data_IF_403425824187
#
_entry.id   IF_403425824187
#
_cell.length_a   1.000
_cell.length_b   1.000
_cell.length_c   1.000
_cell.angle_alpha   90.00
_cell.angle_beta   90.00
_cell.angle_gamma   90.00
#
_symmetry.space_group_name_H-M   'P 1'
#
loop_
_entity.id
_entity.type
_entity.pdbx_description
1 polymer ?
#
# COMPACT_ATOMS: atom_id res chain seq x y z
N UNK A 1 2.72 -6.55 -6.44
CA UNK A 1 3.72 -8.08 -5.45
C UNK A 1 3.17 -9.40 -6.18
N UNK A 2 3.46 -10.18 -5.86
CA UNK A 2 3.70 -11.79 -5.51
C UNK A 2 1.99 -12.23 -5.86
N UNK A 3 1.60 -12.90 -6.61
CA UNK A 3 0.25 -13.56 -6.57
C UNK A 3 0.30 -14.89 -7.54
N UNK A 4 -0.25 -15.99 -6.70
CA UNK A 4 -0.52 -17.02 -7.58
C UNK A 4 -1.39 -17.07 -8.92
N UNK A 5 -1.78 -16.86 -8.68
CA UNK A 5 -3.16 -16.32 -9.64
C UNK A 5 -3.10 -16.52 -11.48
N UNK A 6 -2.05 -15.74 -11.70
CA UNK A 6 -0.93 -16.03 -13.10
C UNK A 6 0.26 -15.92 -13.09
N UNK A 7 1.15 -16.07 -14.25
CA UNK A 7 2.35 -16.69 -14.48
C UNK A 7 2.89 -15.06 -14.09
N UNK A 8 2.93 -13.88 -14.97
CA UNK A 8 3.46 -12.63 -14.50
C UNK A 8 3.59 -12.42 -12.69
N UNK A 9 2.47 -12.30 -12.47
CA UNK A 9 2.64 -12.36 -10.65
C UNK A 9 3.22 -13.01 -9.84
N UNK A 10 3.14 -14.35 -10.38
CA UNK A 10 3.85 -15.26 -10.02
C UNK A 10 4.78 -15.45 -9.63
N UNK A 11 5.60 -14.50 -10.81
CA UNK A 11 7.39 -14.15 -11.14
C UNK A 11 7.87 -12.81 -10.04
N UNK A 12 6.83 -12.03 -9.81
CA UNK A 12 6.67 -10.70 -8.97
C UNK A 12 7.40 -10.92 -7.54
N UNK A 13 8.35 -10.12 -6.76
CA UNK A 13 9.08 -9.95 -5.57
C UNK A 13 7.59 -10.40 -4.14
N UNK A 14 7.97 -11.24 -3.24
CA UNK A 14 7.43 -10.93 -1.86
C UNK A 14 7.57 -9.79 -1.30
N UNK A 15 8.64 -9.05 -2.13
CA UNK A 15 9.23 -7.83 -0.77
C UNK A 15 9.67 -6.79 -1.76
N UNK A 16 9.36 -5.53 -1.53
CA UNK A 16 10.24 -4.59 -2.41
C UNK A 16 10.63 -3.39 -0.78
N UNK A 17 12.05 -3.13 -1.12
CA UNK A 17 12.36 -1.45 -0.20
C UNK A 17 12.57 -0.48 -0.82
N UNK A 18 12.41 0.45 -0.39
CA UNK A 18 12.20 1.62 -0.50
C UNK A 18 13.25 2.27 0.35
N UNK A 19 14.52 2.85 0.23
CA UNK A 19 15.31 4.08 1.10
C UNK A 19 13.96 5.63 1.22
N UNK A 20 14.04 5.95 2.57
CA UNK A 20 13.63 7.25 2.63
C UNK A 20 14.51 8.30 3.06
N UNK A 21 15.16 7.60 4.13
CA UNK A 21 16.17 9.03 5.74
C UNK A 21 15.32 10.10 5.83
N UNK A 22 14.37 10.01 6.14
CA UNK A 22 13.02 11.21 7.00
C UNK A 22 12.52 10.71 7.95
N UNK A 23 11.90 11.91 8.50
CA UNK A 23 10.35 11.84 9.22
C UNK A 23 9.50 11.63 8.10
N UNK A 24 8.29 10.87 8.15
CA UNK A 24 7.26 11.17 7.96
C UNK A 24 5.98 11.30 8.33
N UNK A 25 5.13 12.36 8.76
CA UNK A 25 3.40 11.99 9.30
C UNK A 25 2.54 11.46 8.48
N UNK A 26 2.61 11.43 7.00
CA UNK A 26 2.19 10.36 6.19
C UNK A 26 2.88 9.83 5.51
N UNK A 27 2.19 8.10 4.91
CA UNK A 27 2.82 7.81 3.83
C UNK A 27 1.34 7.66 2.99
N UNK A 28 1.62 8.38 1.46
CA UNK A 28 0.87 8.58 0.43
C UNK A 28 0.71 7.84 -0.60
N UNK A 29 0.01 6.53 -0.77
CA UNK A 29 0.21 5.28 -1.47
C UNK A 29 -0.73 5.69 -2.77
N UNK A 30 -0.33 5.91 -4.09
CA UNK A 30 -1.33 5.44 -5.46
C UNK A 30 -1.22 4.49 -5.49
N UNK A 31 -2.52 3.74 -4.96
CA UNK A 31 -2.75 2.10 -4.96
C UNK A 31 -3.94 1.93 -4.47
N UNK A 32 -4.28 1.00 -3.42
CA UNK A 32 -5.42 0.23 -3.29
C UNK A 32 -6.43 -0.81 -4.57
N UNK A 33 -5.95 -1.04 -5.24
CA UNK A 33 -5.90 -2.19 -6.03
C UNK A 33 -5.05 -3.20 -6.17
N UNK A 34 -5.76 -4.17 -6.80
CA UNK A 34 -4.94 -5.40 -7.06
C UNK A 34 -5.69 -5.87 -8.32
N UNK A 35 -5.25 -7.26 -8.57
CA UNK A 35 -5.88 -8.06 -9.88
C UNK A 35 -5.96 -9.30 -8.68
N UNK A 36 -7.46 -9.53 -8.56
CA UNK A 36 -7.94 -10.84 -8.30
C UNK A 36 -8.56 -9.81 -6.62
N UNK A 37 -8.74 -8.75 -6.85
CA UNK A 37 -9.18 -8.47 -4.99
C UNK A 37 -10.96 -8.42 -5.04
N UNK A 38 -11.14 -7.89 -4.41
CA UNK A 38 -12.59 -7.34 -3.97
C UNK A 38 -13.45 -6.78 -5.07
N UNK A 39 -14.83 -7.48 -5.90
CA UNK A 39 -15.43 -7.72 -4.80
C UNK A 39 -15.64 -9.43 -5.42
N UNK A 40 -14.73 -9.56 -6.55
CA UNK A 40 -14.62 -11.01 -6.51
C UNK A 40 -13.80 -11.85 -5.49
N UNK A 41 -12.94 -11.76 -4.78
CA UNK A 41 -12.59 -11.81 -3.58
C UNK A 41 -12.83 -11.25 -2.43
N UNK A 42 -14.02 -11.75 -1.50
CA UNK A 42 -14.41 -10.27 0.18
C UNK A 42 -13.46 -11.20 0.64
N UNK A 43 -12.84 -12.16 0.81
CA UNK A 43 -11.95 -12.19 2.31
C UNK A 43 -10.91 -11.21 2.71
N UNK A 44 -11.43 -10.52 3.67
CA UNK A 44 -10.80 -9.17 4.17
C UNK A 44 -9.36 -9.71 4.88
N UNK A 45 -8.72 -10.20 4.29
CA UNK A 45 -6.81 -11.44 4.77
C UNK A 45 -6.16 -9.91 4.35
N UNK A 46 -5.00 -9.68 4.98
CA UNK A 46 -3.63 -8.71 4.82
C UNK A 46 -3.53 -9.00 3.21
N UNK A 47 -3.51 -8.13 2.13
CA UNK A 47 -3.37 -8.07 0.72
C UNK A 47 -1.69 -7.88 0.98
N UNK A 48 -1.23 -6.62 1.53
CA UNK A 48 0.16 -5.58 1.80
C UNK A 48 0.32 -5.59 3.17
N UNK A 49 1.83 -5.51 3.85
CA UNK A 49 2.28 -4.69 4.73
C UNK A 49 2.44 -3.60 4.24
N UNK A 50 2.33 -2.54 4.83
CA UNK A 50 3.56 -1.39 4.72
C UNK A 50 4.22 -1.02 6.13
N UNK A 51 5.30 -1.94 6.00
CA UNK A 51 6.57 -2.28 7.21
C UNK A 51 7.19 -1.10 7.18
N UNK A 52 7.26 0.09 8.03
CA UNK A 52 8.35 0.89 8.59
C UNK A 52 9.74 0.47 9.56
N UNK A 53 10.74 0.72 8.61
CA UNK A 53 12.00 0.79 9.27
C UNK A 53 12.67 2.48 9.80
N UNK A 54 12.70 2.33 11.14
CA UNK A 54 13.27 3.15 11.81
C UNK A 54 14.85 3.41 11.85
N UNK A 55 14.99 4.42 11.71
CA UNK A 55 16.85 4.58 11.54
C UNK A 55 17.36 4.20 13.16
N UNK A 56 16.25 4.23 14.21
CA UNK A 56 16.65 3.84 15.17
C UNK A 56 16.61 2.27 15.70
N UNK A 57 16.27 1.66 14.95
CA UNK A 57 16.13 -0.10 14.44
C UNK A 57 15.03 -0.47 14.92
N UNK A 58 13.95 0.09 15.33
CA UNK A 58 12.40 -0.24 15.51
C UNK A 58 11.58 -0.51 14.50
N UNK A 59 10.83 -0.97 14.25
CA UNK A 59 9.98 -1.28 13.67
C UNK A 59 8.41 -1.57 13.50
N UNK A 60 7.81 -1.09 12.40
CA UNK A 60 5.90 -1.29 12.63
C UNK A 60 5.36 -1.84 11.16
N UNK A 61 4.50 -2.18 11.67
CA UNK A 61 3.69 -3.06 10.40
C UNK A 61 2.15 -2.18 10.15
N UNK A 62 1.87 -1.97 8.87
CA UNK A 62 0.92 -1.27 8.65
C UNK A 62 0.00 -2.24 7.90
N UNK A 63 -0.95 -3.74 8.40
CA UNK A 63 -1.80 -3.86 7.38
C UNK A 63 -2.48 -3.47 6.54
N UNK A 64 -2.52 -4.21 5.41
CA UNK A 64 -3.34 -2.98 3.80
C UNK A 64 -4.47 -4.29 3.60
N UNK A 65 -5.74 -4.54 3.91
CA UNK A 65 -6.70 -5.41 4.01
C UNK A 65 -7.12 -5.77 2.33
N UNK A 66 -7.39 -6.81 1.39
CA UNK A 66 -8.26 -6.79 0.83
C UNK A 66 -9.95 -6.63 1.28
N UNK A 67 -10.33 -6.00 0.35
CA UNK A 67 -12.24 -5.52 0.35
C UNK A 67 -12.40 -4.76 1.62
N UNK A 68 -11.01 -3.95 2.27
CA UNK A 68 -11.09 -2.89 3.51
C UNK A 68 -9.98 -1.77 2.27
N UNK A 69 -9.26 -1.93 1.89
CA UNK A 69 -7.99 -1.07 1.69
C UNK A 69 -7.67 -1.41 -0.10
N UNK A 70 -8.04 -2.58 -0.11
CA UNK A 70 -7.51 -3.32 -2.18
C UNK A 70 -9.11 -3.53 -2.39
N UNK A 71 -8.93 -3.09 -3.86
CA UNK A 71 -10.56 -3.65 -4.81
C UNK A 71 -9.72 -3.84 -6.22
N UNK A 72 -10.34 -4.90 -6.66
CA UNK A 72 -10.33 -4.94 -8.16
C UNK A 72 -9.85 -4.57 -8.59
N UNK A 73 -8.96 -4.43 -9.69
CA UNK A 73 -8.79 -2.96 -10.20
C UNK A 73 -9.83 -2.62 -11.71
N UNK A 74 -10.36 -4.12 -12.41
CA UNK A 74 -10.81 -3.76 -13.63
C UNK A 74 -12.07 -2.82 -13.46
N UNK A 75 -12.38 -2.25 -12.57
CA UNK A 75 -13.60 -1.30 -12.96
C UNK A 75 -14.14 -0.84 -11.57
N UNK A 76 -14.43 0.61 -11.10
CA UNK A 76 -14.94 0.90 -10.08
C UNK A 76 -15.68 -0.01 -9.26
N UNK A 77 -14.79 0.27 -7.90
CA UNK A 77 -15.29 -0.84 -6.80
C UNK A 77 -14.84 -0.67 -5.66
N UNK A 78 -15.65 0.01 -4.48
CA UNK A 78 -15.74 0.98 -3.30
C UNK A 78 -15.20 0.19 -2.24
N UNK A 79 -14.23 0.43 -1.36
CA UNK A 79 -13.75 -0.35 -0.21
C UNK A 79 -13.93 0.67 0.81
N UNK A 80 -13.87 0.36 2.02
CA UNK A 80 -14.20 1.78 3.32
C UNK A 80 -12.22 2.67 3.60
N UNK A 81 -11.23 1.97 3.35
CA UNK A 81 -10.34 2.12 3.95
C UNK A 81 -9.44 2.61 2.59
N UNK A 82 -9.74 2.97 1.62
CA UNK A 82 -8.85 3.62 0.30
C UNK A 82 -10.05 4.23 -0.47
N UNK A 83 -9.36 6.11 -1.01
CA UNK A 83 -10.74 6.65 -1.92
C UNK A 83 -9.89 6.50 -3.03
N UNK A 84 -11.47 6.40 -4.01
CA UNK A 84 -11.32 6.51 -5.32
C UNK A 84 -10.54 7.86 -5.76
N UNK A 85 -9.38 7.23 -6.43
CA UNK A 85 -8.10 8.45 -7.31
C UNK A 85 -9.13 9.41 -8.62
N UNK A 86 -8.96 8.34 -9.48
CA UNK A 86 -9.24 8.04 -10.62
C UNK A 86 -9.54 7.38 -11.88
N UNK A 87 -10.06 7.01 -12.89
CA UNK A 87 -10.03 6.02 -13.71
C UNK A 87 -9.36 6.40 -14.88
N UNK A 88 -9.06 5.00 -15.46
CA UNK A 88 -8.14 5.34 -16.76
C UNK A 88 -9.35 4.58 -17.70
N UNK A 89 -8.78 5.15 -19.33
CA UNK A 89 -9.79 5.22 -20.42
C UNK A 89 -10.67 4.56 -20.78
N UNK A 90 -9.76 3.07 -20.12
CA UNK A 90 -10.34 1.91 -20.30
C UNK A 90 -11.47 1.46 -18.84
N UNK A 91 -12.22 1.93 -18.33
CA UNK A 91 -12.50 1.70 -17.47
C UNK A 91 -12.06 1.40 -15.75
N UNK A 92 -11.13 1.14 -16.12
CA UNK A 92 -10.00 0.50 -14.74
C UNK A 92 -10.00 1.71 -13.86
N UNK A 93 -9.88 1.36 -12.33
CA UNK A 93 -9.34 2.33 -11.68
C UNK A 93 -8.30 2.39 -10.90
N UNK A 94 -8.03 3.53 -10.13
CA UNK A 94 -7.31 4.10 -8.98
C UNK A 94 -7.42 4.26 -7.45
N UNK A 95 -6.61 3.94 -6.81
CA UNK A 95 -7.02 4.12 -5.63
C UNK A 95 -5.80 4.97 -4.91
N UNK A 96 -5.87 5.66 -3.82
CA UNK A 96 -5.34 6.50 -2.95
C UNK A 96 -5.96 5.87 -1.48
N UNK A 97 -4.42 5.17 -0.93
CA UNK A 97 -4.45 5.11 1.03
C UNK A 97 -3.76 5.86 1.44
N UNK A 98 -3.79 5.84 2.51
CA UNK A 98 -3.18 7.10 3.26
C UNK A 98 -2.30 6.27 4.78
N UNK A 99 -1.12 5.88 4.74
CA UNK A 99 -0.67 5.79 6.12
C UNK A 99 -0.10 6.06 7.16
N UNK A 100 0.07 6.19 8.01
CA UNK A 100 0.25 7.40 9.36
C UNK A 100 0.85 6.50 10.23
N UNK A 101 2.29 6.67 10.77
CA UNK A 101 3.15 6.44 10.88
C UNK A 101 2.73 6.71 12.73
N UNK A 102 3.42 5.63 13.45
CA UNK A 102 2.99 5.92 15.42
C UNK A 102 4.02 6.97 15.59
N UNK A 103 5.22 6.88 15.01
CA UNK A 103 6.52 7.60 15.47
C UNK A 103 6.39 8.89 14.21
N UNK A 104 6.04 9.99 14.07
CA UNK A 104 5.80 10.79 12.45
C UNK A 104 7.20 11.77 12.59
N UNK A 105 7.75 11.75 14.21
CA UNK A 105 9.00 12.92 13.84
C UNK A 105 9.99 12.20 13.84
N UNK A 106 10.25 10.80 13.83
CA UNK A 106 11.22 9.66 13.89
C UNK A 106 11.82 9.41 12.95
N UNK A 107 13.05 9.26 12.00
CA UNK A 107 13.55 8.82 11.35
C UNK A 107 13.43 7.50 10.48
N UNK A 108 12.72 7.99 9.51
CA UNK A 108 12.32 6.49 9.15
C UNK A 108 13.69 6.42 8.22
N UNK A 109 14.27 5.00 8.30
CA UNK A 109 15.46 4.95 7.40
C UNK A 109 14.90 4.21 6.27
N UNK A 110 13.57 2.78 6.14
CA UNK A 110 13.44 2.84 5.01
C UNK A 110 11.90 2.05 4.92
N UNK A 111 11.21 1.96 3.95
CA UNK A 111 9.87 1.54 3.68
C UNK A 111 9.93 0.13 3.23
N UNK A 112 9.44 -0.96 3.56
CA UNK A 112 9.45 -1.77 2.41
C UNK A 112 8.04 -2.38 2.47
N UNK A 113 7.47 -2.89 1.26
CA UNK A 113 6.32 -3.48 0.78
C UNK A 113 6.44 -4.52 0.92
N UNK A 114 5.97 -5.56 2.13
CA UNK A 114 5.50 -6.75 2.14
C UNK A 114 4.12 -7.69 1.12
N UNK A 115 4.33 -8.61 0.72
CA UNK A 115 3.01 -9.02 0.17
C UNK A 115 2.66 -9.80 1.18
N UNK A 116 1.45 -9.79 2.01
CA UNK A 116 0.30 -10.53 2.72
C UNK A 116 -0.01 -11.77 2.35
N UNK A 117 -0.68 -12.90 2.66
CA UNK A 117 -1.08 -13.78 2.82
C UNK A 117 -2.41 -14.19 1.94
N UNK A 118 -3.27 -12.60 1.45
CA UNK A 118 -3.81 -12.94 0.53
C UNK A 118 -3.72 -13.12 -0.85
N UNK A 119 -4.79 -14.06 -2.14
CA UNK A 119 -3.93 -14.57 -3.25
C UNK A 119 -3.82 -13.36 -4.02
N UNK A 120 -4.86 -12.23 -3.64
CA UNK A 120 -4.42 -10.79 -4.85
C UNK A 120 -3.38 -10.25 -5.21
N UNK A 121 -3.13 -9.86 -6.59
CA UNK A 121 -2.14 -9.19 -6.18
C UNK A 121 -1.97 -7.87 -6.82
N UNK A 122 -1.65 -7.04 -5.19
CA UNK A 122 -1.60 -5.88 -4.87
C UNK A 122 -0.52 -4.63 -5.64
N UNK A 123 -0.89 -3.57 -6.49
CA UNK A 123 -0.06 -2.99 -7.03
C UNK A 123 -0.06 -2.00 -5.97
N UNK A 124 1.17 -1.00 -6.51
CA UNK A 124 1.49 0.64 -5.75
C UNK A 124 2.20 0.61 -6.83
N UNK A 125 1.83 2.10 -7.41
CA UNK A 125 2.23 2.89 -8.93
C UNK A 125 2.68 3.61 -8.03
N UNK A 126 2.63 4.74 -7.22
CA UNK A 126 3.56 5.94 -6.67
C UNK A 126 3.39 5.68 -4.96
N UNK A 127 4.57 6.15 -4.28
CA UNK A 127 4.58 6.48 -2.87
C UNK A 127 5.03 7.69 -3.10
N UNK A 128 4.86 8.42 -1.80
CA UNK A 128 5.21 10.08 -1.56
C UNK A 128 5.20 10.33 0.49
N UNK A 129 5.97 10.84 0.48
CA UNK A 129 5.74 10.96 2.27
C UNK A 129 5.83 12.44 2.30
N UNK A 130 4.81 12.73 3.44
CA UNK A 130 4.69 14.01 4.09
C UNK A 130 5.56 14.22 5.16
N UNK A 131 6.59 15.04 5.37
CA UNK A 131 7.25 15.63 6.41
C UNK A 131 6.28 16.29 7.58
N UNK A 132 6.76 15.84 8.72
CA UNK A 132 5.96 16.70 10.21
C UNK A 132 6.02 18.00 9.83
N UNK A 133 5.05 18.74 10.19
CA UNK A 133 5.09 20.40 10.10
C UNK A 133 6.23 20.82 10.75
N UNK A 134 7.41 21.80 10.03
CA UNK A 134 8.34 22.53 10.57
C UNK A 134 7.91 23.10 11.91
N UNK A 135 8.92 23.24 13.13
CA UNK A 135 8.87 24.01 14.20
C UNK A 135 8.87 25.45 13.33
N UNK A 136 7.65 26.29 14.01
CA UNK A 136 8.08 27.88 13.29
C UNK A 136 9.11 28.04 14.12
N UNK A 137 10.32 28.61 13.42
CA UNK A 137 11.34 29.69 14.65
C UNK A 137 10.20 30.58 15.30
#
# INVERSE_FOLDING_TARGET
LRSPNAPGPASMPTSVTLPLHAPAKAIHLLSGISGWGAPYDKNPATAMIVRIHYADGQTEDVELKNARHFADYVRKSDVPDSKFAFAFDGGQQMRYIKVEPKRPTEEIAEIELVKGRHQSAPIVMAITAEQPDGKSE
#
